data_IF_537562766622
#
_entry.id   IF_537562766622
#
_cell.length_a   1.000
_cell.length_b   1.000
_cell.length_c   1.000
_cell.angle_alpha   90.00
_cell.angle_beta   90.00
_cell.angle_gamma   90.00
#
_symmetry.space_group_name_H-M   'P 1'
#
loop_
_entity.id
_entity.type
_entity.pdbx_description
1 polymer ?
#
# COMPACT_ATOMS: atom_id res chain seq x y z
N UNK A 1 23.23 6.69 13.31
CA UNK A 1 23.05 8.54 13.76
C UNK A 1 24.94 8.81 14.69
N UNK A 2 25.79 9.42 13.77
CA UNK A 2 26.37 10.04 14.48
C UNK A 2 26.74 11.67 15.13
N UNK A 3 27.26 11.86 15.32
CA UNK A 3 27.62 13.19 16.37
C UNK A 3 27.18 14.32 15.13
N UNK A 4 27.79 14.60 14.00
CA UNK A 4 26.99 15.89 12.59
C UNK A 4 25.55 15.05 12.09
N UNK A 5 25.24 14.05 12.06
CA UNK A 5 23.96 13.53 11.38
C UNK A 5 22.87 14.65 12.58
N UNK A 6 22.99 14.42 13.62
CA UNK A 6 22.58 15.19 14.59
C UNK A 6 22.14 16.45 14.62
N UNK A 7 23.47 17.24 14.10
CA UNK A 7 23.59 18.74 13.61
C UNK A 7 22.74 18.86 12.72
N UNK A 8 22.97 18.00 11.43
CA UNK A 8 21.97 17.93 10.23
C UNK A 8 20.73 18.40 10.32
N UNK A 9 20.09 17.17 11.00
CA UNK A 9 18.73 16.77 11.77
C UNK A 9 18.25 18.13 12.15
N UNK A 10 18.99 18.66 13.34
CA UNK A 10 18.39 20.12 13.79
C UNK A 10 18.03 21.29 12.81
N UNK A 11 19.49 21.44 12.20
CA UNK A 11 19.43 22.05 11.06
C UNK A 11 18.13 22.35 10.11
N UNK A 12 17.90 20.84 9.50
CA UNK A 12 16.61 20.70 8.59
C UNK A 12 15.18 20.64 9.34
N UNK A 13 15.26 20.19 10.83
CA UNK A 13 13.40 20.74 11.42
C UNK A 13 14.20 22.22 12.03
N UNK A 14 15.21 22.89 11.03
CA UNK A 14 14.85 24.47 11.17
C UNK A 14 14.51 24.85 12.83
N UNK A 15 15.10 24.18 13.26
CA UNK A 15 15.25 24.20 15.26
C UNK A 15 16.79 24.86 15.25
N UNK A 16 16.92 25.75 16.57
CA UNK A 16 18.29 26.21 17.42
C UNK A 16 18.29 24.97 18.08
N UNK A 17 19.22 25.47 18.53
CA UNK A 17 20.64 24.23 19.83
C UNK A 17 18.94 24.38 21.26
N UNK A 18 18.54 25.76 21.28
CA UNK A 18 18.14 25.35 22.33
C UNK A 18 17.02 24.77 22.48
N UNK A 19 15.66 24.71 21.31
CA UNK A 19 14.49 24.18 20.82
C UNK A 19 14.68 22.83 20.78
N UNK A 20 15.77 22.78 20.33
CA UNK A 20 16.09 20.99 19.62
C UNK A 20 16.91 20.28 21.44
N UNK A 21 17.22 20.70 22.24
CA UNK A 21 17.71 19.94 23.25
C UNK A 21 16.52 20.48 24.35
N UNK A 22 15.70 21.18 24.46
CA UNK A 22 14.16 21.23 24.88
C UNK A 22 13.38 20.09 24.59
N UNK A 23 13.38 19.73 23.37
CA UNK A 23 12.46 19.04 22.72
C UNK A 23 12.76 17.30 23.15
N UNK A 24 14.51 17.32 23.52
CA UNK A 24 15.14 15.53 24.00
C UNK A 24 15.30 15.70 25.79
N UNK A 25 14.81 16.87 26.51
CA UNK A 25 14.93 17.18 27.79
C UNK A 25 16.41 17.26 28.16
N UNK A 26 17.12 18.05 27.45
CA UNK A 26 18.62 17.76 27.33
C UNK A 26 19.16 19.53 27.39
N UNK A 27 20.32 19.75 28.30
CA UNK A 27 20.25 21.16 28.48
C UNK A 27 21.24 21.45 27.00
N UNK A 28 21.29 22.42 26.53
CA UNK A 28 22.11 23.34 25.04
C UNK A 28 23.29 22.86 25.08
N UNK A 29 24.02 22.77 26.18
CA UNK A 29 25.58 22.89 26.45
C UNK A 29 25.67 21.09 25.85
N UNK A 30 24.81 20.13 26.50
CA UNK A 30 24.98 18.90 26.42
C UNK A 30 24.97 18.48 24.87
N UNK A 31 23.78 19.64 24.18
CA UNK A 31 23.48 19.26 22.51
C UNK A 31 25.00 19.90 21.92
N UNK A 32 25.25 21.01 22.43
CA UNK A 32 26.49 21.73 21.78
C UNK A 32 27.94 20.61 21.68
N UNK A 33 28.02 20.10 22.79
CA UNK A 33 29.34 19.44 22.85
C UNK A 33 29.12 18.32 21.96
N UNK A 34 27.88 17.76 21.98
CA UNK A 34 27.57 16.50 20.59
C UNK A 34 27.86 17.04 19.80
N UNK A 35 27.13 18.00 18.93
CA UNK A 35 27.40 18.78 17.78
C UNK A 35 28.86 18.75 17.40
N UNK A 36 29.85 19.23 18.30
CA UNK A 36 30.86 20.08 18.11
C UNK A 36 32.31 18.52 18.24
N UNK A 37 31.58 17.58 18.82
CA UNK A 37 32.00 16.17 18.45
C UNK A 37 33.33 16.09 19.69
N UNK A 38 32.95 17.20 20.64
CA UNK A 38 33.33 17.20 22.39
C UNK A 38 32.84 15.73 23.00
N UNK A 39 31.70 15.32 22.72
CA UNK A 39 31.06 14.38 23.63
C UNK A 39 30.55 13.08 22.50
N UNK A 40 31.06 11.91 22.55
CA UNK A 40 30.08 10.93 21.99
C UNK A 40 28.73 10.93 21.91
N UNK A 41 27.74 10.72 20.87
CA UNK A 41 26.82 10.40 21.19
C UNK A 41 26.24 8.60 21.38
N UNK A 42 25.38 8.60 22.30
CA UNK A 42 25.35 7.18 23.05
C UNK A 42 24.06 6.59 22.48
N UNK A 43 23.89 5.28 22.41
CA UNK A 43 23.12 4.46 21.98
C UNK A 43 21.30 4.74 22.21
N UNK A 44 21.73 4.79 23.98
CA UNK A 44 20.36 5.40 24.55
C UNK A 44 19.62 7.06 24.04
N UNK A 45 20.68 7.92 24.09
CA UNK A 45 20.61 8.84 23.09
C UNK A 45 20.15 9.26 22.08
N UNK A 46 20.96 8.54 21.43
CA UNK A 46 20.39 8.06 19.89
C UNK A 46 18.73 7.52 19.28
N UNK A 47 18.58 6.88 20.33
CA UNK A 47 16.93 5.94 20.66
C UNK A 47 15.67 7.52 21.43
N UNK A 48 16.36 7.87 22.16
CA UNK A 48 15.90 9.52 22.91
C UNK A 48 15.19 10.18 21.29
N UNK A 49 16.31 10.39 20.73
CA UNK A 49 16.06 11.30 19.27
C UNK A 49 15.13 11.03 18.19
N UNK A 50 15.52 9.67 18.09
CA UNK A 50 14.16 8.51 16.86
C UNK A 50 12.41 8.66 17.83
N UNK A 51 13.10 8.44 18.80
CA UNK A 51 11.51 8.39 19.58
C UNK A 51 10.75 9.85 19.37
N UNK A 52 11.88 10.96 19.47
CA UNK A 52 11.11 12.09 19.91
C UNK A 52 11.16 12.90 18.79
N UNK A 53 11.67 12.47 17.78
CA UNK A 53 11.42 13.05 16.15
C UNK A 53 10.40 12.09 15.34
N UNK A 54 10.13 11.10 15.71
CA UNK A 54 9.76 10.12 14.87
C UNK A 54 10.31 9.25 13.98
N UNK A 55 11.52 9.02 14.13
CA UNK A 55 12.43 8.84 12.91
C UNK A 55 12.89 7.70 13.09
N UNK A 56 11.79 6.06 13.41
CA UNK A 56 11.85 4.88 12.98
C UNK A 56 12.19 4.36 11.69
N UNK A 57 13.60 3.45 11.42
CA UNK A 57 13.75 2.99 9.79
C UNK A 57 15.36 3.53 9.65
N UNK A 58 15.81 2.50 8.76
CA UNK A 58 17.49 2.98 8.07
C UNK A 58 17.79 4.34 7.62
N UNK A 59 18.68 4.39 7.21
CA UNK A 59 18.60 5.80 6.59
C UNK A 59 18.12 6.57 5.95
N UNK A 60 17.38 5.57 5.33
CA UNK A 60 16.48 5.97 4.65
C UNK A 60 15.22 4.91 4.90
N UNK A 61 14.32 5.79 6.24
CA UNK A 61 12.95 5.82 6.55
C UNK A 61 11.83 4.66 5.37
N UNK A 62 11.98 3.05 5.79
CA UNK A 62 11.27 2.82 4.69
C UNK A 62 9.99 1.59 5.27
N UNK A 63 9.14 1.08 4.64
CA UNK A 63 8.14 0.17 5.14
C UNK A 63 7.98 -0.70 4.09
N UNK A 64 7.59 -2.01 4.48
CA UNK A 64 7.47 -3.20 3.21
C UNK A 64 5.86 -3.88 3.75
N UNK A 65 5.35 -3.70 2.49
CA UNK A 65 4.09 -5.00 2.63
C UNK A 65 3.66 -5.53 1.67
N UNK A 66 3.06 -6.46 1.18
CA UNK A 66 2.24 -7.42 0.31
C UNK A 66 1.34 -6.34 -0.52
N UNK A 67 1.52 -6.16 -1.62
CA UNK A 67 0.49 -5.10 -2.62
C UNK A 67 -0.07 -6.52 -3.56
N UNK A 68 0.40 -7.48 -3.70
CA UNK A 68 -0.15 -8.11 -4.40
C UNK A 68 -0.32 -9.85 -4.08
N UNK A 69 -1.10 -10.61 -3.95
CA UNK A 69 -0.83 -12.19 -3.77
C UNK A 69 -2.28 -12.84 -4.80
N UNK A 70 -1.47 -13.89 -5.19
CA UNK A 70 -2.26 -15.08 -6.20
C UNK A 70 -1.36 -16.63 -5.91
N UNK A 71 -2.51 -17.41 -5.40
CA UNK A 71 -2.69 -18.44 -5.14
C UNK A 71 -3.57 -19.12 -5.45
N UNK A 72 -3.15 -20.38 -6.12
CA UNK A 72 -4.05 -21.87 -7.18
C UNK A 72 -3.80 -22.83 -6.12
N UNK A 73 -5.42 -23.23 -5.87
CA UNK A 73 -5.41 -24.48 -5.29
C UNK A 73 -6.18 -25.59 -5.95
N UNK A 74 -5.30 -26.95 -6.25
CA UNK A 74 -6.46 -28.05 -7.08
C UNK A 74 -7.40 -28.57 -6.48
N UNK A 75 -8.75 -27.42 -5.98
CA UNK A 75 -9.91 -28.17 -5.55
C UNK A 75 -10.96 -27.49 -6.15
N UNK A 76 -11.97 -27.84 -6.28
CA UNK A 76 -13.20 -27.13 -7.13
C UNK A 76 -14.28 -27.01 -5.82
N UNK A 77 -13.44 -25.97 -4.96
CA UNK A 77 -14.88 -25.60 -3.94
C UNK A 77 -14.05 -24.00 -3.79
N UNK A 78 -15.31 -23.19 -4.32
CA UNK A 78 -14.52 -21.69 -3.40
C UNK A 78 -14.83 -22.07 -2.24
N UNK A 79 -16.39 -22.13 -1.91
CA UNK A 79 -16.49 -21.96 -0.73
C UNK A 79 -15.40 -22.43 0.27
N UNK A 80 -14.95 -23.94 0.04
CA UNK A 80 -14.09 -24.19 1.03
C UNK A 80 -12.32 -23.51 1.16
N UNK A 81 -12.11 -22.65 0.25
CA UNK A 81 -11.35 -21.91 -0.37
C UNK A 81 -11.78 -20.78 0.83
N UNK A 82 -12.35 -19.69 0.59
CA UNK A 82 -13.17 -18.85 1.13
C UNK A 82 -12.74 -19.04 2.67
N UNK A 83 -13.51 -20.19 3.50
CA UNK A 83 -13.56 -20.90 4.67
C UNK A 83 -12.79 -21.22 5.37
N UNK A 84 -11.58 -22.06 4.56
CA UNK A 84 -10.36 -22.65 5.22
C UNK A 84 -9.20 -22.06 5.52
N UNK A 85 -9.05 -21.27 3.83
CA UNK A 85 -7.95 -20.65 3.53
C UNK A 85 -7.96 -19.40 3.86
N UNK A 86 -9.07 -18.41 3.71
CA UNK A 86 -9.38 -17.07 3.77
C UNK A 86 -9.48 -16.96 5.46
N UNK A 87 -10.32 -17.86 6.11
CA UNK A 87 -10.85 -18.13 6.93
C UNK A 87 -11.91 -16.57 6.98
N UNK A 88 -12.31 -16.37 5.75
CA UNK A 88 -13.63 -15.52 6.16
C UNK A 88 -15.02 -16.29 5.74
N UNK A 89 -15.93 -15.41 6.08
CA UNK A 89 -17.21 -15.90 5.61
C UNK A 89 -17.81 -15.91 4.13
N UNK A 90 -18.00 -16.75 3.92
CA UNK A 90 -18.56 -17.29 2.38
C UNK A 90 -19.90 -16.18 1.92
N UNK A 91 -20.55 -15.90 2.68
CA UNK A 91 -21.62 -14.95 2.33
C UNK A 91 -22.07 -13.82 2.54
N UNK A 92 -20.43 -13.00 2.75
CA UNK A 92 -19.82 -11.64 2.51
C UNK A 92 -19.65 -11.97 0.98
N UNK A 93 -19.35 -12.57 0.20
CA UNK A 93 -18.77 -12.46 -0.80
C UNK A 93 -19.74 -12.65 -2.57
N UNK A 94 -19.91 -11.47 -3.53
CA UNK A 94 -21.03 -11.43 -4.10
C UNK A 94 -20.14 -12.10 -5.50
N UNK A 95 -21.18 -13.30 -5.54
CA UNK A 95 -20.98 -14.08 -6.88
C UNK A 95 -21.08 -13.32 -8.34
N UNK A 96 -20.41 -13.45 -9.13
CA UNK A 96 -20.47 -12.97 -10.37
C UNK A 96 -19.97 -13.67 -11.19
N UNK A 97 -20.64 -13.93 -12.12
CA UNK A 97 -20.45 -14.83 -13.83
C UNK A 97 -19.82 -14.06 -14.86
N UNK A 98 -18.37 -13.89 -13.99
CA UNK A 98 -17.42 -13.19 -14.79
C UNK A 98 -16.16 -14.11 -13.86
N UNK A 99 -15.09 -13.88 -15.32
CA UNK A 99 -13.87 -14.02 -14.64
C UNK A 99 -12.90 -13.65 -14.88
N UNK A 100 -11.69 -13.94 -15.12
CA UNK A 100 -9.99 -13.94 -15.47
C UNK A 100 -9.38 -14.87 -15.43
N UNK A 101 -8.75 -14.64 -16.40
CA UNK A 101 -7.71 -15.92 -16.75
C UNK A 101 -7.90 -17.03 -17.30
N UNK A 102 -9.00 -17.28 -18.27
CA UNK A 102 -10.06 -18.56 -18.21
C UNK A 102 -10.98 -18.68 -16.98
N UNK A 103 -11.05 -18.27 -15.95
CA UNK A 103 -11.69 -18.49 -15.22
C UNK A 103 -13.16 -17.85 -15.65
N UNK A 104 -14.26 -18.52 -15.28
CA UNK A 104 -15.74 -18.28 -15.72
C UNK A 104 -16.21 -17.41 -14.50
N UNK A 105 -15.75 -17.90 -13.52
CA UNK A 105 -17.08 -17.30 -12.06
C UNK A 105 -15.68 -16.35 -11.51
N UNK A 106 -16.42 -15.44 -10.51
CA UNK A 106 -15.92 -15.64 -9.46
C UNK A 106 -16.71 -14.89 -8.00
N UNK A 107 -16.24 -14.71 -7.25
CA UNK A 107 -16.46 -14.25 -5.52
C UNK A 107 -15.92 -13.60 -5.06
N UNK A 108 -16.39 -12.41 -5.03
CA UNK A 108 -15.51 -10.93 -4.55
C UNK A 108 -15.97 -10.62 -3.29
N UNK A 109 -15.02 -10.11 -2.62
CA UNK A 109 -15.18 -9.06 -1.42
C UNK A 109 -14.67 -7.87 -1.42
N UNK A 110 -14.95 -6.91 -2.03
CA UNK A 110 -14.10 -5.86 -2.45
C UNK A 110 -13.00 -6.25 -3.44
N UNK A 111 -11.66 -6.15 -2.96
CA UNK A 111 -10.57 -6.50 -3.84
C UNK A 111 -9.74 -7.67 -3.81
N UNK A 112 -11.04 -8.63 -2.97
CA UNK A 112 -10.04 -10.19 -2.69
C UNK A 112 -11.07 -10.76 -3.33
N UNK A 113 -10.43 -12.02 -4.41
CA UNK A 113 -11.50 -12.14 -5.26
C UNK A 113 -11.07 -13.55 -5.49
N UNK A 114 -12.06 -14.52 -5.32
CA UNK A 114 -12.23 -16.58 -5.60
C UNK A 114 -12.35 -16.78 -6.82
N UNK A 115 -11.57 -17.01 -7.81
CA UNK A 115 -12.43 -17.59 -9.07
C UNK A 115 -12.61 -18.44 -9.33
N UNK A 116 -13.57 -19.40 -9.91
CA UNK A 116 -13.21 -20.88 -10.53
C UNK A 116 -13.82 -20.83 -11.90
N UNK A 117 -13.47 -21.94 -12.15
CA UNK A 117 -14.18 -22.53 -13.85
C UNK A 117 -15.07 -24.26 -13.72
N UNK A 118 -16.31 -23.78 -13.97
CA UNK A 118 -17.02 -25.16 -13.31
C UNK A 118 -16.68 -26.36 -14.85
N UNK A 119 -16.69 -25.44 -15.65
CA UNK A 119 -16.63 -25.96 -17.21
C UNK A 119 -15.04 -26.60 -16.72
N UNK A 120 -13.89 -26.44 -16.08
CA UNK A 120 -12.25 -26.69 -16.43
C UNK A 120 -11.69 -27.07 -15.08
N UNK A 121 -12.36 -28.64 -14.44
CA UNK A 121 -11.80 -28.52 -13.27
C UNK A 121 -10.20 -28.67 -12.83
N UNK A 122 -9.62 -28.98 -13.72
CA UNK A 122 -8.30 -28.91 -13.69
C UNK A 122 -7.57 -27.58 -13.72
N UNK A 123 -8.03 -26.71 -13.55
CA UNK A 123 -7.33 -25.50 -13.50
C UNK A 123 -7.68 -24.97 -11.85
N UNK A 124 -9.08 -26.00 -10.70
CA UNK A 124 -9.12 -25.49 -9.52
C UNK A 124 -9.85 -24.42 -9.23
N UNK A 125 -9.79 -23.99 -7.65
CA UNK A 125 -9.51 -22.43 -7.61
C UNK A 125 -8.52 -21.78 -7.21
N UNK A 126 -8.51 -20.36 -7.55
CA UNK A 126 -7.64 -19.20 -7.13
C UNK A 126 -8.24 -18.10 -6.84
N UNK A 127 -7.19 -18.13 -5.71
CA UNK A 127 -7.55 -16.50 -4.80
C UNK A 127 -6.62 -15.64 -5.77
N UNK A 128 -6.94 -14.22 -5.63
CA UNK A 128 -6.31 -12.90 -5.96
C UNK A 128 -6.65 -11.73 -4.88
N UNK A 129 -5.76 -11.17 -4.29
CA UNK A 129 -5.62 -10.54 -3.14
C UNK A 129 -4.81 -9.18 -4.10
N UNK A 130 -5.98 -8.24 -4.26
CA UNK A 130 -4.98 -6.87 -4.84
C UNK A 130 -4.45 -5.78 -4.10
N UNK A 131 -4.02 -4.79 -3.78
CA UNK A 131 -3.42 -4.39 -3.12
C UNK A 131 -4.39 -3.13 -2.00
N UNK A 132 -6.01 -3.38 -2.33
CA UNK A 132 -6.35 -2.69 -1.50
C UNK A 132 -6.72 -4.18 -0.65
N UNK A 133 -6.93 -5.23 -1.55
CA UNK A 133 -7.70 -6.54 -0.78
C UNK A 133 -6.53 -7.17 0.23
N UNK A 134 -5.13 -6.79 0.17
CA UNK A 134 -4.33 -6.93 0.63
C UNK A 134 -4.36 -6.68 1.92
N UNK A 135 -4.57 -5.29 2.08
CA UNK A 135 -5.11 -4.22 3.40
C UNK A 135 -6.37 -4.67 3.91
N UNK A 136 -7.26 -5.13 3.04
CA UNK A 136 -8.71 -5.21 3.75
C UNK A 136 -8.27 -6.64 4.57
N UNK A 137 -7.74 -7.46 3.87
CA UNK A 137 -7.54 -9.17 4.92
C UNK A 137 -6.65 -8.80 5.52
N UNK A 138 -5.52 -7.84 5.69
CA UNK A 138 -4.72 -7.42 6.80
C UNK A 138 -5.91 -7.34 7.97
N UNK A 139 -6.71 -6.98 8.01
CA UNK A 139 -7.74 -6.66 9.45
C UNK A 139 -8.65 -7.96 9.53
N UNK A 140 -8.60 -8.70 8.47
CA UNK A 140 -8.89 -10.01 9.11
C UNK A 140 -7.89 -10.94 9.95
N UNK A 141 -6.47 -10.88 9.41
CA UNK A 141 -5.48 -11.69 10.20
C UNK A 141 -5.35 -10.70 11.47
N UNK A 142 -5.32 -9.82 11.70
CA UNK A 142 -5.22 -8.65 13.07
C UNK A 142 -6.28 -9.03 13.96
N UNK A 143 -7.26 -9.01 13.23
CA UNK A 143 -8.27 -9.59 14.36
C UNK A 143 -8.02 -11.19 15.23
N UNK A 144 -7.75 -12.16 13.78
CA UNK A 144 -7.53 -13.17 14.34
C UNK A 144 -5.76 -13.62 14.97
N UNK A 145 -5.53 -12.39 15.58
CA UNK A 145 -4.19 -12.26 16.12
C UNK A 145 -2.95 -12.91 15.10
N UNK A 146 -2.87 -13.22 14.08
CA UNK A 146 -2.23 -14.08 13.09
C UNK A 146 -1.43 -12.96 12.21
N UNK A 147 -0.39 -13.37 11.36
CA UNK A 147 0.10 -12.41 10.13
C UNK A 147 0.49 -13.25 9.04
N UNK A 148 0.81 -12.68 8.33
CA UNK A 148 1.14 -12.96 6.82
C UNK A 148 2.00 -14.61 6.82
N UNK A 149 3.38 -14.49 7.90
CA UNK A 149 3.98 -15.56 7.51
C UNK A 149 2.65 -16.69 8.43
N UNK A 150 1.76 -17.06 9.31
CA UNK A 150 0.82 -17.76 9.82
C UNK A 150 0.05 -17.72 8.24
N UNK A 151 -0.05 -16.96 8.36
CA UNK A 151 -1.43 -17.12 6.65
C UNK A 151 -0.13 -18.02 5.45
N UNK A 152 0.89 -17.95 5.28
CA UNK A 152 1.60 -18.62 4.31
C UNK A 152 1.78 -20.04 4.72
N UNK A 153 2.27 -20.03 5.93
CA UNK A 153 1.79 -21.78 7.29
C UNK A 153 0.86 -21.87 7.08
N UNK A 154 -0.38 -21.91 6.79
CA UNK A 154 -1.55 -22.19 6.40
C UNK A 154 -1.70 -23.09 5.19
N UNK A 155 -1.03 -22.33 3.74
CA UNK A 155 -0.77 -22.76 2.62
C UNK A 155 -0.82 -24.29 2.93
N UNK A 156 0.67 -24.83 3.51
CA UNK A 156 1.07 -25.93 3.88
C UNK A 156 0.72 -26.65 4.64
N UNK A 157 -0.31 -26.34 5.38
CA UNK A 157 -1.15 -27.51 6.06
C UNK A 157 -2.01 -28.60 5.16
N UNK A 158 -1.71 -29.87 5.58
CA UNK A 158 -1.95 -31.41 4.94
C UNK A 158 -3.08 -31.49 5.58
N UNK A 159 -3.83 -31.12 6.30
CA UNK A 159 -5.76 -31.18 6.46
C UNK A 159 -6.42 -30.11 6.41
N UNK A 160 -6.08 -29.02 6.08
CA UNK A 160 -6.98 -28.28 5.92
C UNK A 160 -8.05 -28.61 5.42
N UNK A 161 -8.32 -28.95 4.25
CA UNK A 161 -9.75 -30.15 3.37
C UNK A 161 -10.19 -31.31 3.52
N UNK A 162 -8.97 -31.20 4.64
CA UNK A 162 -9.93 -33.00 5.50
C UNK A 162 -8.43 -34.14 5.42
N UNK A 163 -8.57 -34.83 6.24
CA UNK A 163 -7.36 -35.95 6.76
C UNK A 163 -7.00 -36.70 5.33
N UNK A 164 -5.52 -36.47 5.40
CA UNK A 164 -5.29 -37.20 4.02
C UNK A 164 -5.19 -36.88 2.90
N UNK A 165 -5.97 -35.44 2.76
CA UNK A 165 -6.21 -34.93 1.34
C UNK A 165 -4.49 -34.02 1.37
N UNK A 166 -3.81 -33.90 0.35
CA UNK A 166 -3.04 -32.80 -0.39
C UNK A 166 -3.35 -32.44 -1.50
N UNK A 167 -3.82 -31.21 -1.66
CA UNK A 167 -4.17 -30.34 -2.49
C UNK A 167 -2.30 -29.50 -2.99
N UNK A 168 -2.39 -29.62 -4.41
CA UNK A 168 -1.51 -29.31 -5.09
C UNK A 168 -1.69 -27.30 -5.20
N UNK A 169 -1.10 -26.73 -4.28
CA UNK A 169 -1.08 -25.23 -4.18
C UNK A 169 -0.03 -24.31 -4.14
N UNK A 170 -0.38 -23.47 -5.57
CA UNK A 170 0.87 -22.44 -6.17
C UNK A 170 0.46 -21.29 -5.76
N UNK A 171 1.66 -20.76 -4.88
CA UNK A 171 1.85 -19.60 -5.22
C UNK A 171 2.15 -18.43 -6.39
N UNK A 172 1.21 -18.28 -7.45
CA UNK A 172 1.51 -18.24 -8.80
C UNK A 172 2.08 -16.49 -9.03
N UNK A 173 1.53 -15.49 -8.17
CA UNK A 173 2.69 -14.28 -7.74
C UNK A 173 2.17 -13.52 -5.84
N UNK A 174 3.32 -12.58 -6.37
CA UNK A 174 3.30 -12.22 -4.89
C UNK A 174 4.27 -10.90 -5.31
N UNK A 175 3.44 -9.53 -5.24
CA UNK A 175 4.42 -7.94 -5.18
C UNK A 175 4.55 -7.81 -3.45
N UNK A 176 5.91 -7.17 -3.71
CA UNK A 176 5.73 -6.42 -2.69
C UNK A 176 6.06 -5.07 -3.07
N UNK A 177 5.89 -4.14 -1.72
CA UNK A 177 5.95 -2.97 -2.50
C UNK A 177 6.25 -2.18 -0.92
N UNK A 178 8.16 -1.42 -1.02
CA UNK A 178 8.74 -0.92 -0.43
C UNK A 178 7.97 0.57 -0.87
N UNK A 179 8.41 0.99 0.45
CA UNK A 179 7.58 2.75 0.45
C UNK A 179 8.74 3.29 1.16
N UNK A 180 9.14 4.81 0.65
CA UNK A 180 10.26 5.02 1.02
C UNK A 180 10.05 6.76 1.74
N UNK A 181 9.85 6.51 2.68
CA UNK A 181 9.34 7.95 3.87
C UNK A 181 9.59 8.90 3.62
N UNK A 182 9.21 10.08 3.34
CA UNK A 182 10.44 11.18 3.65
C UNK A 182 11.81 11.25 4.77
N UNK A 183 12.43 11.48 4.67
CA UNK A 183 13.43 11.41 5.20
C UNK A 183 13.80 12.96 6.13
N UNK A 184 14.19 13.02 7.37
CA UNK A 184 14.30 14.55 7.74
C UNK A 184 16.01 14.80 7.92
N UNK A 185 17.02 13.45 7.84
CA UNK A 185 18.25 13.38 7.80
C UNK A 185 19.12 13.08 6.08
N UNK A 186 18.56 12.50 5.68
CA UNK A 186 19.15 12.82 4.01
C UNK A 186 18.31 12.60 3.00
N UNK A 187 18.91 13.47 1.99
CA UNK A 187 17.73 13.32 0.81
C UNK A 187 17.56 11.95 0.45
N UNK A 188 16.14 11.78 -0.18
CA UNK A 188 15.54 10.63 -0.18
C UNK A 188 16.22 10.29 -1.64
N UNK A 189 15.93 9.29 -2.52
CA UNK A 189 16.92 8.57 -3.68
C UNK A 189 16.05 9.81 -4.42
N UNK A 190 17.26 9.95 -5.37
CA UNK A 190 16.25 10.48 -6.46
C UNK A 190 16.31 9.83 -7.89
N UNK A 191 14.89 9.65 -8.15
CA UNK A 191 15.03 8.51 -9.35
C UNK A 191 15.03 8.86 -10.71
N UNK A 192 15.57 10.30 -10.84
CA UNK A 192 16.16 10.89 -11.94
C UNK A 192 17.39 10.41 -12.19
N UNK A 193 18.12 10.40 -11.01
CA UNK A 193 19.61 9.84 -10.73
C UNK A 193 19.78 8.53 -11.50
N UNK A 194 19.10 7.42 -11.19
CA UNK A 194 18.83 6.35 -11.28
C UNK A 194 18.39 6.07 -12.87
N UNK A 195 17.51 6.82 -13.57
CA UNK A 195 17.53 7.08 -15.00
C UNK A 195 18.32 7.20 -15.43
N UNK A 196 18.89 8.38 -15.38
CA UNK A 196 19.90 9.10 -16.07
C UNK A 196 21.38 8.28 -16.39
N UNK A 197 21.52 7.68 -15.38
CA UNK A 197 22.96 6.36 -14.81
C UNK A 197 22.50 5.45 -15.96
N UNK A 198 21.17 4.74 -15.96
CA UNK A 198 20.82 3.61 -17.03
C UNK A 198 21.01 3.73 -18.53
N UNK A 199 20.67 5.27 -18.46
CA UNK A 199 20.85 5.82 -19.88
C UNK A 199 22.26 6.21 -20.26
N UNK A 200 23.05 6.36 -18.99
CA UNK A 200 24.70 6.09 -19.48
C UNK A 200 25.24 4.58 -19.74
N UNK A 201 24.64 3.80 -19.03
CA UNK A 201 25.56 2.79 -19.27
C UNK A 201 25.85 2.15 -18.15
N UNK A 202 25.84 3.26 -17.09
CA UNK A 202 25.94 2.87 -15.46
C UNK A 202 25.82 2.32 -14.59
N UNK A 203 24.84 1.25 -14.75
CA UNK A 203 23.68 0.27 -14.52
C UNK A 203 24.01 -1.53 -15.02
N UNK A 204 24.61 -2.16 -14.48
CA UNK A 204 24.91 -3.57 -14.66
C UNK A 204 23.13 -4.03 -13.76
N UNK A 205 22.82 -4.97 -14.96
CA UNK A 205 21.57 -5.01 -14.34
C UNK A 205 21.11 -6.55 -15.06
N UNK A 206 20.09 -7.22 -14.49
CA UNK A 206 19.77 -8.84 -14.88
C UNK A 206 18.38 -9.00 -16.03
N UNK A 207 18.22 -7.31 -15.90
CA UNK A 207 16.97 -7.36 -17.08
C UNK A 207 17.35 -6.99 -18.37
N UNK A 208 16.40 -7.34 -19.43
CA UNK A 208 17.07 -7.18 -20.66
C UNK A 208 16.43 -5.82 -21.02
N UNK A 209 14.99 -5.31 -20.58
CA UNK A 209 14.35 -4.63 -21.22
C UNK A 209 14.63 -3.46 -19.84
N UNK A 210 14.73 -2.42 -20.00
CA UNK A 210 14.78 -1.02 -19.21
C UNK A 210 13.45 0.07 -20.06
N UNK A 211 12.03 0.16 -18.96
CA UNK A 211 11.09 1.51 -20.04
C UNK A 211 11.06 2.53 -18.97
N UNK A 212 10.33 4.21 -19.25
CA UNK A 212 10.11 4.75 -17.99
C UNK A 212 8.74 5.41 -18.77
N UNK A 213 7.88 5.78 -17.49
CA UNK A 213 6.80 7.20 -17.79
C UNK A 213 7.55 7.78 -16.91
N UNK A 214 7.43 9.31 -17.37
CA UNK A 214 7.25 10.22 -17.08
C UNK A 214 6.48 11.75 -17.69
N UNK A 215 7.17 12.78 -17.48
CA UNK A 215 6.68 14.25 -17.98
C UNK A 215 6.58 15.40 -17.14
N UNK A 216 5.89 16.48 -18.01
CA UNK A 216 5.48 17.60 -17.35
C UNK A 216 4.72 17.93 -18.24
N UNK A 217 3.55 18.23 -17.08
CA UNK A 217 2.06 19.12 -17.84
C UNK A 217 2.55 20.72 -17.47
N UNK A 218 2.11 21.56 -18.71
CA UNK A 218 1.95 23.14 -18.28
C UNK A 218 0.52 23.36 -18.22
N UNK A 219 0.26 23.96 -16.79
CA UNK A 219 -1.03 24.88 -16.47
C UNK A 219 -1.21 26.17 -15.68
N UNK A 220 -1.29 26.86 -16.59
CA UNK A 220 -1.64 28.25 -16.16
C UNK A 220 0.02 28.69 -16.53
N UNK A 221 1.10 28.48 -17.50
CA UNK A 221 2.16 28.79 -17.50
C UNK A 221 3.10 28.18 -16.38
N UNK A 222 2.72 27.55 -15.78
CA UNK A 222 3.29 26.50 -14.82
C UNK A 222 3.70 25.14 -15.48
N UNK A 223 4.98 24.92 -15.26
CA UNK A 223 5.35 23.24 -15.72
C UNK A 223 5.36 22.79 -14.24
N UNK A 224 4.72 21.69 -14.48
CA UNK A 224 4.11 20.58 -13.20
C UNK A 224 5.01 19.17 -13.22
N UNK A 225 5.65 18.66 -13.09
CA UNK A 225 5.99 17.23 -13.03
C UNK A 225 5.19 16.58 -13.03
N UNK A 226 4.92 15.02 -13.45
CA UNK A 226 3.80 14.41 -13.66
C UNK A 226 3.95 13.23 -12.61
N UNK A 227 5.47 13.07 -12.47
CA UNK A 227 6.18 12.19 -11.36
C UNK A 227 6.83 11.14 -12.55
N UNK A 228 7.81 10.19 -11.97
CA UNK A 228 8.63 9.40 -13.12
C UNK A 228 8.06 8.18 -12.45
N UNK A 229 8.35 6.87 -12.84
CA UNK A 229 8.05 5.54 -13.02
C UNK A 229 9.31 4.80 -13.89
N UNK A 230 9.76 4.00 -13.27
CA UNK A 230 11.15 3.28 -13.97
C UNK A 230 10.67 1.79 -13.59
N UNK A 231 10.96 1.13 -14.94
CA UNK A 231 10.79 -0.13 -15.24
C UNK A 231 11.67 -1.14 -15.39
N UNK A 232 11.64 -1.83 -14.66
CA UNK A 232 13.22 -3.18 -15.31
C UNK A 232 12.09 -4.76 -15.34
N UNK A 233 12.58 -4.91 -16.94
CA UNK A 233 12.02 -6.35 -17.53
C UNK A 233 10.41 -6.18 -18.07
N UNK A 234 9.70 -7.09 -18.52
CA UNK A 234 8.49 -7.35 -18.57
C UNK A 234 7.57 -7.71 -17.46
N UNK A 235 6.08 -7.02 -17.80
CA UNK A 235 5.25 -7.88 -16.66
C UNK A 235 4.63 -8.65 -17.09
N UNK A 236 5.18 -9.48 -17.82
CA UNK A 236 5.29 -11.10 -18.58
C UNK A 236 6.14 -12.10 -17.89
N UNK A 237 7.32 -11.30 -17.32
CA UNK A 237 8.67 -11.81 -17.13
C UNK A 237 8.31 -12.54 -15.30
N UNK A 238 8.79 -13.34 -15.04
CA UNK A 238 8.25 -13.56 -13.67
C UNK A 238 9.49 -13.04 -12.59
N UNK A 239 9.98 -11.89 -13.20
CA UNK A 239 10.47 -10.96 -11.93
C UNK A 239 10.38 -10.04 -13.02
N UNK A 240 10.21 -8.85 -12.10
CA UNK A 240 9.77 -7.44 -12.89
C UNK A 240 10.01 -6.52 -11.79
N UNK A 241 10.58 -5.26 -11.81
CA UNK A 241 10.43 -4.11 -10.52
C UNK A 241 10.05 -2.90 -11.39
N UNK A 242 9.14 -1.80 -10.37
CA UNK A 242 9.03 -0.48 -10.53
C UNK A 242 9.34 0.34 -9.98
N UNK A 243 9.95 0.76 -10.26
CA UNK A 243 9.97 2.05 -9.17
C UNK A 243 9.90 3.13 -9.24
N UNK A 244 8.87 4.42 -8.66
CA UNK A 244 8.27 5.49 -8.95
C UNK A 244 7.94 6.27 -7.87
N UNK A 245 7.97 7.78 -8.33
CA UNK A 245 7.59 8.14 -7.09
C UNK A 245 5.83 8.56 -6.92
N UNK A 246 6.48 8.28 -4.96
CA UNK A 246 5.10 7.89 -5.09
C UNK A 246 4.09 9.13 -4.24
N UNK A 247 4.72 9.71 -4.03
CA UNK A 247 4.39 11.09 -3.39
C UNK A 247 3.27 11.93 -5.02
N UNK A 248 3.53 11.79 -6.18
CA UNK A 248 3.15 12.44 -7.14
C UNK A 248 2.28 11.16 -7.91
N UNK A 249 2.30 9.95 -7.36
CA UNK A 249 1.13 9.30 -7.82
C UNK A 249 0.09 9.29 -6.96
N UNK A 250 -0.06 9.79 -5.57
CA UNK A 250 -0.87 9.47 -4.05
C UNK A 250 -1.40 11.38 -4.78
N UNK A 251 -0.50 12.55 -5.07
CA UNK A 251 -1.09 13.35 -5.28
C UNK A 251 -2.00 13.76 -6.52
N UNK A 252 -1.87 12.92 -7.75
CA UNK A 252 -2.94 12.52 -8.39
C UNK A 252 -3.80 12.07 -8.49
N UNK A 253 -4.12 11.11 -7.75
CA UNK A 253 -4.97 9.80 -7.31
C UNK A 253 -6.01 10.26 -6.61
N UNK A 254 -5.61 11.40 -5.52
CA UNK A 254 -6.42 11.85 -4.67
C UNK A 254 -6.48 13.43 -5.35
N UNK A 255 -5.79 14.17 -5.98
CA UNK A 255 -6.64 15.33 -6.64
C UNK A 255 -6.24 16.21 -5.90
N UNK A 256 -4.99 16.34 -5.06
CA UNK A 256 -4.21 17.40 -4.40
C UNK A 256 -2.75 17.70 -5.18
N UNK A 257 -2.23 18.72 -4.30
CA UNK A 257 -0.64 18.92 -4.22
C UNK A 257 0.25 17.98 -3.95
N UNK A 258 1.49 18.08 -4.46
CA UNK A 258 2.10 17.26 -4.33
C UNK A 258 2.88 17.15 -2.51
N UNK A 259 2.82 19.09 -2.19
CA UNK A 259 3.00 19.42 -0.89
C UNK A 259 2.24 18.46 0.09
N UNK A 260 0.91 18.65 0.13
CA UNK A 260 -0.19 17.93 0.72
C UNK A 260 -0.02 16.63 0.66
N UNK A 261 0.08 15.85 -0.24
CA UNK A 261 0.29 14.18 -0.28
C UNK A 261 1.67 14.06 0.73
N UNK A 262 2.69 14.69 0.75
CA UNK A 262 3.81 14.28 1.51
C UNK A 262 3.28 14.47 2.85
N UNK A 263 2.74 15.95 3.08
CA UNK A 263 2.21 15.90 4.37
C UNK A 263 1.44 15.10 4.87
N UNK A 264 0.84 14.44 3.93
CA UNK A 264 -0.84 13.61 4.50
C UNK A 264 -0.11 12.14 4.54
N UNK A 265 0.62 11.77 4.04
CA UNK A 265 1.05 10.50 3.70
C UNK A 265 2.68 10.10 4.09
N UNK A 266 3.23 11.40 4.21
CA UNK A 266 5.12 11.14 4.38
C UNK A 266 5.90 9.89 3.72
N UNK A 267 5.23 9.57 2.04
CA UNK A 267 5.84 8.70 1.52
C UNK A 267 6.68 9.32 0.26
N UNK A 268 7.91 8.98 0.07
CA UNK A 268 8.32 9.96 -1.21
C UNK A 268 8.33 8.80 -2.61
N UNK A 269 9.38 7.76 -2.36
CA UNK A 269 9.07 6.85 -3.45
C UNK A 269 8.20 5.68 -3.08
N UNK A 270 8.50 4.68 -4.35
CA UNK A 270 7.94 3.61 -3.99
C UNK A 270 9.11 2.15 -4.85
N UNK A 271 9.44 1.60 -4.29
CA UNK A 271 10.22 0.04 -5.24
C UNK A 271 9.37 -0.93 -5.04
N UNK A 272 8.48 -1.61 -5.98
CA UNK A 272 7.21 -2.36 -5.96
C UNK A 272 8.64 -3.85 -6.66
N UNK A 273 8.50 -5.21 -6.45
CA UNK A 273 9.06 -5.80 -6.55
C UNK A 273 7.70 -7.10 -6.51
N UNK A 274 7.73 -7.34 -8.54
CA UNK A 274 6.94 -8.31 -8.40
C UNK A 274 7.29 -9.53 -8.95
N UNK A 275 7.04 -10.35 -8.29
CA UNK A 275 7.44 -12.21 -8.39
C UNK A 275 6.39 -13.14 -8.59
N UNK A 276 6.31 -13.64 -9.88
CA UNK A 276 5.46 -14.73 -10.59
C UNK A 276 5.85 -15.83 -11.14
N UNK A 277 5.03 -16.57 -11.01
CA UNK A 277 5.06 -18.26 -11.13
C UNK A 277 6.52 -19.01 -10.35
N UNK A 278 7.46 -19.71 -10.89
CA UNK A 278 9.01 -20.20 -10.27
C UNK A 278 9.13 -19.14 -8.98
N UNK A 279 9.35 -17.93 -9.39
CA UNK A 279 9.99 -16.95 -8.35
C UNK A 279 9.21 -16.27 -7.22
N UNK A 280 7.82 -16.98 -7.74
CA UNK A 280 6.79 -16.22 -6.37
C UNK A 280 6.40 -17.34 -5.44
N UNK A 281 6.51 -18.56 -5.94
CA UNK A 281 6.72 -19.90 -4.97
C UNK A 281 7.93 -20.56 -4.36
N UNK A 282 8.99 -20.05 -5.11
CA UNK A 282 10.41 -20.36 -4.36
C UNK A 282 10.74 -19.41 -3.42
N UNK A 283 10.62 -17.56 -3.74
CA UNK A 283 10.33 -16.99 -2.28
C UNK A 283 9.79 -16.98 -1.36
N UNK A 284 7.87 -18.08 -1.49
CA UNK A 284 7.79 -18.37 -0.17
C UNK A 284 8.24 -19.36 0.53
N UNK A 285 8.77 -20.45 -0.46
CA UNK A 285 9.33 -21.83 0.40
C UNK A 285 10.66 -21.51 1.21
N UNK A 286 11.35 -20.41 0.47
CA UNK A 286 12.50 -20.06 1.16
C UNK A 286 12.78 -19.27 2.06
N UNK A 287 11.50 -18.02 2.34
CA UNK A 287 10.93 -17.58 3.64
C UNK A 287 10.98 -18.30 4.36
N UNK A 288 9.57 -19.03 4.29
CA UNK A 288 9.17 -20.39 5.40
C UNK A 288 10.78 -21.50 6.06
N UNK A 289 11.20 -22.15 4.63
CA UNK A 289 12.26 -22.86 5.40
C UNK A 289 13.10 -22.44 6.30
N UNK A 290 13.63 -21.46 5.93
CA UNK A 290 15.11 -20.77 6.31
C UNK A 290 14.95 -19.91 7.87
N UNK A 291 13.90 -19.58 7.43
CA UNK A 291 13.68 -18.78 8.80
C UNK A 291 14.18 -17.28 8.36
N UNK A 292 14.92 -16.91 7.51
CA UNK A 292 15.24 -15.69 7.31
C UNK A 292 13.81 -14.53 7.06
N UNK A 293 14.24 -13.08 6.99
CA UNK A 293 13.41 -12.00 6.85
C UNK A 293 12.87 -11.99 5.47
N UNK A 294 11.61 -11.10 5.49
CA UNK A 294 11.29 -10.45 4.11
C UNK A 294 12.19 -9.44 3.91
N UNK A 295 12.75 -8.64 4.67
CA UNK A 295 13.42 -7.64 4.29
C UNK A 295 14.91 -7.86 3.81
N UNK A 296 15.33 -9.01 4.43
CA UNK A 296 17.03 -9.16 3.66
C UNK A 296 16.65 -10.08 2.34
N UNK A 297 15.64 -11.19 2.23
CA UNK A 297 15.15 -11.47 0.95
C UNK A 297 15.20 -10.68 -0.32
N UNK A 298 14.39 -9.11 -0.08
CA UNK A 298 14.33 -8.21 -1.08
C UNK A 298 15.42 -7.53 -1.03
N UNK A 299 16.44 -7.53 0.27
CA UNK A 299 17.52 -6.43 -0.56
C UNK A 299 18.16 -7.22 -1.41
N UNK A 300 18.36 -8.67 -1.37
CA UNK A 300 19.71 -9.75 -2.23
C UNK A 300 18.63 -9.46 -3.16
N UNK A 301 17.76 -9.37 -3.80
CA UNK A 301 17.01 -9.68 -4.79
C UNK A 301 17.22 -8.04 -5.48
N UNK A 302 17.17 -7.39 -5.22
CA UNK A 302 17.17 -6.00 -5.60
C UNK A 302 18.68 -5.62 -5.87
N UNK A 303 19.58 -6.12 -4.72
CA UNK A 303 20.80 -6.22 -4.86
C UNK A 303 21.94 -6.63 -6.09
N UNK A 304 20.97 -7.67 -6.17
CA UNK A 304 21.68 -8.96 -7.44
C UNK A 304 21.31 -8.39 -8.57
N UNK A 305 19.97 -7.86 -8.76
CA UNK A 305 19.25 -7.76 -9.98
C UNK A 305 19.50 -6.17 -10.51
N UNK A 306 20.25 -4.90 -9.71
CA UNK A 306 20.24 -3.90 -10.18
C UNK A 306 21.93 -3.51 -9.41
N UNK A 307 23.42 -3.12 -9.60
CA UNK A 307 24.15 -2.54 -9.82
C UNK A 307 24.32 -1.05 -10.35
N UNK A 308 24.60 -0.38 -9.35
CA UNK A 308 24.51 1.09 -9.81
C UNK A 308 25.99 1.65 -9.79
N UNK A 309 26.68 2.39 -10.61
CA UNK A 309 27.85 3.08 -10.59
C UNK A 309 27.56 4.43 -10.63
N UNK A 310 29.48 4.83 -10.21
CA UNK A 310 29.70 6.71 -10.39
C UNK A 310 30.73 6.33 -11.66
N UNK A 311 30.29 7.53 -12.05
CA UNK A 311 31.69 7.80 -13.01
C UNK A 311 32.43 9.02 -12.63
N UNK A 312 33.54 8.97 -13.54
CA UNK A 312 34.66 10.38 -13.51
C UNK A 312 34.09 11.25 -14.46
N UNK A 313 34.56 12.52 -14.62
CA UNK A 313 34.96 13.29 -15.48
C UNK A 313 34.98 12.88 -16.98
N UNK A 314 34.92 11.92 -17.32
CA UNK A 314 35.29 11.32 -18.67
C UNK A 314 34.19 10.39 -19.11
N UNK A 315 33.50 10.17 -18.19
CA UNK A 315 31.82 8.77 -18.41
C UNK A 315 32.27 7.36 -18.00
N UNK A 316 34.11 7.46 -17.30
CA UNK A 316 34.32 6.23 -17.23
C UNK A 316 33.66 5.63 -15.68
N UNK A 317 33.23 3.89 -15.94
CA UNK A 317 32.61 4.05 -14.73
C UNK A 317 33.67 3.57 -13.30
N UNK A 318 34.05 4.22 -12.20
CA UNK A 318 34.42 3.97 -11.19
C UNK A 318 34.18 2.75 -9.52
N UNK A 319 33.46 3.71 -9.24
CA UNK A 319 33.05 2.58 -8.10
C UNK A 319 31.66 2.78 -7.81
N UNK A 320 30.59 1.29 -6.66
CA UNK A 320 29.56 1.62 -6.42
C UNK A 320 29.03 3.00 -6.07
N UNK A 321 27.76 3.51 -6.59
CA UNK A 321 26.69 4.40 -6.38
C UNK A 321 26.63 4.80 -4.57
N UNK A 322 27.24 5.51 -4.09
CA UNK A 322 26.66 5.86 -2.77
C UNK A 322 25.33 6.26 -2.89
N UNK A 323 24.59 7.17 -3.22
CA UNK A 323 23.08 7.23 -3.41
C UNK A 323 22.28 5.81 -3.15
N UNK A 324 22.68 4.99 -4.31
CA UNK A 324 22.20 3.96 -4.46
C UNK A 324 22.34 2.76 -3.45
N UNK A 325 23.90 2.95 -2.77
CA UNK A 325 23.61 2.05 -1.95
C UNK A 325 23.56 2.15 -0.67
N UNK A 326 22.97 3.80 -0.24
CA UNK A 326 22.31 3.65 0.73
C UNK A 326 20.81 3.64 1.05
N UNK A 327 19.90 3.29 -0.23
CA UNK A 327 18.43 2.42 -0.96
C UNK A 327 18.72 1.07 -0.25
N UNK A 328 20.08 0.62 -0.69
CA UNK A 328 20.08 -0.86 -0.51
C UNK A 328 20.35 -1.04 0.89
N UNK A 329 20.92 -0.42 1.30
CA UNK A 329 21.17 -0.53 3.30
C UNK A 329 20.31 0.01 3.91
N UNK A 330 19.04 0.85 3.63
CA UNK A 330 18.07 1.16 4.15
C UNK A 330 17.01 -0.12 4.03
N UNK A 331 17.15 -0.88 3.17
CA UNK A 331 16.74 -2.25 3.07
C UNK A 331 16.04 -3.28 3.81
N UNK A 332 17.33 -3.19 4.60
CA UNK A 332 17.41 -4.22 5.76
C UNK A 332 16.99 -3.88 7.56
N UNK A 333 16.67 -2.09 7.28
CA UNK A 333 15.50 -2.28 8.56
C UNK A 333 14.50 -2.19 8.09
N UNK A 334 13.99 -2.67 7.02
CA UNK A 334 12.96 -2.65 6.77
C UNK A 334 11.58 -3.71 7.60
N UNK A 335 10.47 -3.24 7.76
CA UNK A 335 9.71 -4.27 8.01
C UNK A 335 8.59 -4.59 7.99
N UNK A 336 8.16 -6.31 7.24
CA UNK A 336 6.73 -6.70 6.99
C UNK A 336 5.60 -5.58 7.96
N UNK A 337 5.10 -4.81 7.77
CA UNK A 337 3.67 -4.31 7.61
C UNK A 337 2.30 -4.52 7.45
N UNK A 338 1.88 -4.74 8.66
CA UNK A 338 0.14 -5.63 8.57
C UNK A 338 -0.27 -3.81 8.51
N UNK A 339 -1.31 -2.93 8.03
CA UNK A 339 -1.97 -1.68 8.28
C UNK A 339 -3.32 -1.96 7.68
N UNK A 340 -4.29 -2.90 8.16
CA UNK A 340 -5.41 -3.45 7.63
C UNK A 340 -5.96 -1.75 7.72
N UNK A 341 -6.95 -1.76 6.42
CA UNK A 341 -7.42 -0.33 5.94
C UNK A 341 -8.47 -0.45 6.06
N UNK A 342 -9.24 -0.04 6.22
CA UNK A 342 -11.04 -0.20 6.03
C UNK A 342 -11.27 0.61 4.30
N UNK A 343 -12.24 0.37 3.69
CA UNK A 343 -12.82 0.85 2.77
C UNK A 343 -13.13 1.92 3.34
N UNK A 344 -12.62 3.09 2.59
CA UNK A 344 -13.08 4.49 2.46
C UNK A 344 -13.81 5.02 1.58
N UNK A 345 -14.48 6.34 2.03
CA UNK A 345 -15.17 6.99 0.74
C UNK A 345 -15.09 8.42 0.63
N UNK A 346 -13.66 8.68 1.19
CA UNK A 346 -13.34 10.01 1.03
C UNK A 346 -13.40 10.78 -0.40
N UNK A 347 -13.33 9.68 -1.40
CA UNK A 347 -12.93 10.32 -2.80
C UNK A 347 -14.86 10.70 -3.33
N UNK A 348 -15.71 9.95 -2.55
CA UNK A 348 -17.12 10.29 -3.20
C UNK A 348 -17.46 11.43 -2.51
N UNK A 349 -16.89 11.90 -1.15
CA UNK A 349 -17.24 13.23 -0.58
C UNK A 349 -16.46 14.30 -1.33
N UNK A 350 -15.05 14.09 -1.31
CA UNK A 350 -14.64 15.37 -2.07
C UNK A 350 -14.69 15.59 -3.68
N UNK A 351 -15.51 14.45 -4.36
CA UNK A 351 -15.98 14.94 -6.18
C UNK A 351 -17.79 15.58 -5.36
N UNK A 352 -18.77 14.86 -4.57
CA UNK A 352 -19.70 15.77 -4.03
C UNK A 352 -19.62 17.21 -3.42
N UNK A 353 -18.37 17.02 -2.88
CA UNK A 353 -17.69 18.64 -2.53
C UNK A 353 -17.45 19.37 -3.08
N UNK A 354 -16.54 18.79 -4.39
CA UNK A 354 -15.76 20.03 -5.29
C UNK A 354 -16.72 20.38 -6.83
N UNK A 355 -17.65 19.45 -7.28
CA UNK A 355 -18.48 19.68 -8.10
C UNK A 355 -19.50 19.33 -7.86
N UNK A 356 -20.04 18.87 -6.83
CA UNK A 356 -21.60 18.89 -6.87
C UNK A 356 -22.55 19.97 -5.86
N UNK A 357 -22.08 19.90 -4.99
CA UNK A 357 -22.41 20.55 -3.71
C UNK A 357 -23.09 22.15 -4.04
N UNK A 358 -22.34 22.50 -4.48
CA UNK A 358 -22.73 23.99 -5.04
C UNK A 358 -24.19 23.94 -5.97
N UNK A 359 -24.23 23.45 -6.86
CA UNK A 359 -25.34 22.71 -7.28
C UNK A 359 -26.54 22.39 -6.07
N UNK A 360 -26.54 21.25 -5.46
CA UNK A 360 -27.05 20.77 -4.44
C UNK A 360 -27.53 21.97 -4.04
N UNK A 361 -26.91 22.98 -3.03
CA UNK A 361 -27.04 23.96 -1.95
C UNK A 361 -27.97 24.93 -3.02
N UNK A 362 -27.78 25.36 -3.96
CA UNK A 362 -28.72 26.16 -5.08
C UNK A 362 -30.39 25.48 -4.51
N UNK A 363 -30.42 24.30 -5.00
CA UNK A 363 -31.46 23.63 -5.21
C UNK A 363 -32.07 23.27 -3.88
N UNK A 364 -31.33 23.20 -2.79
CA UNK A 364 -31.94 23.10 -1.48
C UNK A 364 -32.68 24.25 -1.21
N UNK A 365 -32.14 25.93 -1.26
CA UNK A 365 -32.40 27.05 -1.24
C UNK A 365 -33.64 27.42 -1.62
N UNK A 366 -33.89 26.89 -3.01
CA UNK A 366 -35.37 27.01 -4.00
C UNK A 366 -36.46 26.30 -3.03
N UNK A 367 -36.26 25.20 -2.87
CA UNK A 367 -37.04 24.08 -2.10
C UNK A 367 -37.56 24.73 -1.20
N UNK A 368 -36.76 25.30 0.09
CA UNK A 368 -36.86 26.01 1.67
C UNK A 368 -37.74 27.13 0.72
N UNK A 369 -37.12 28.03 0.51
CA UNK A 369 -38.08 29.04 -0.33
C UNK A 369 -39.06 29.05 -1.27
N UNK A 370 -39.65 28.13 -1.66
CA UNK A 370 -40.80 27.46 -2.35
C UNK A 370 -41.64 26.94 -2.12
N UNK A 371 -41.43 26.22 -0.40
CA UNK A 371 -42.10 25.23 0.24
C UNK A 371 -42.43 24.06 -0.36
N UNK A 372 -41.06 23.92 -1.23
CA UNK A 372 -41.27 22.69 -2.13
C UNK A 372 -40.08 21.89 -1.10
N UNK A 373 -40.34 20.02 -1.51
CA UNK A 373 -39.09 19.03 -1.35
C UNK A 373 -38.82 18.39 -2.96
N UNK A 374 -38.40 18.96 -3.79
CA UNK A 374 -37.87 18.36 -4.88
C UNK A 374 -36.41 17.42 -5.02
N UNK A 375 -35.71 18.42 -3.87
CA UNK A 375 -33.96 17.81 -3.79
C UNK A 375 -34.42 16.16 -3.09
N UNK A 376 -34.91 16.18 -2.18
CA UNK A 376 -35.37 14.87 -0.98
C UNK A 376 -36.16 13.88 -1.83
N UNK A 377 -37.17 14.42 -2.44
CA UNK A 377 -37.92 13.50 -3.40
C UNK A 377 -36.99 13.21 -4.68
N UNK A 378 -36.07 13.32 -4.89
CA UNK A 378 -35.60 12.83 -6.15
C UNK A 378 -34.11 11.93 -5.83
N UNK A 379 -34.04 12.50 -4.30
CA UNK A 379 -32.80 11.31 -3.59
C UNK A 379 -33.62 9.78 -2.83
N UNK A 380 -34.80 10.00 -2.55
CA UNK A 380 -35.44 8.95 -2.13
C UNK A 380 -35.93 8.16 -3.62
N UNK A 381 -36.17 8.84 -4.76
CA UNK A 381 -36.62 7.94 -5.90
C UNK A 381 -35.07 7.60 -6.54
N UNK A 382 -34.12 7.83 -6.23
CA UNK A 382 -32.83 7.45 -7.05
C UNK A 382 -32.65 5.81 -6.44
N UNK A 383 -32.64 5.21 -7.84
CA UNK A 383 -32.12 3.63 -7.52
C UNK A 383 -30.87 3.25 -7.69
N UNK A 384 -30.15 3.35 -6.58
CA UNK A 384 -28.56 2.78 -6.20
C UNK A 384 -28.11 1.54 -7.73
N UNK A 385 -27.24 1.83 -8.64
CA UNK A 385 -26.88 0.67 -9.25
C UNK A 385 -26.33 -0.21 -8.80
N UNK A 386 -26.20 -1.83 -9.29
CA UNK A 386 -25.47 -2.68 -9.03
C UNK A 386 -24.11 -2.27 -8.10
N UNK A 387 -23.23 -1.81 -8.78
CA UNK A 387 -21.84 -1.42 -8.42
C UNK A 387 -21.96 -0.47 -7.26
N UNK A 388 -22.81 0.52 -6.78
CA UNK A 388 -22.65 1.42 -5.97
C UNK A 388 -23.47 0.80 -5.08
N UNK A 389 -24.35 -0.49 -4.67
CA UNK A 389 -24.98 -1.36 -3.65
C UNK A 389 -23.54 -2.07 -3.29
N UNK A 390 -22.37 -2.24 -4.38
CA UNK A 390 -21.39 -3.19 -3.90
C UNK A 390 -20.61 -2.54 -3.23
N UNK A 391 -20.31 -1.09 -3.57
CA UNK A 391 -19.55 0.00 -2.77
C UNK A 391 -19.98 -0.04 -1.22
N UNK A 392 -21.77 -0.09 -0.97
CA UNK A 392 -21.84 0.30 -0.10
C UNK A 392 -22.20 -0.87 0.52
N UNK A 393 -21.87 -2.07 0.50
CA UNK A 393 -21.56 -3.20 0.95
C UNK A 393 -20.99 -3.34 1.94
N UNK A 394 -19.28 -3.15 0.89
CA UNK A 394 -17.94 -3.25 0.81
C UNK A 394 -17.79 -2.05 2.16
N UNK A 395 -18.45 -1.02 2.55
CA UNK A 395 -18.21 0.26 3.33
C UNK A 395 -18.77 0.10 4.74
N UNK A 396 -20.13 -0.95 4.46
CA UNK A 396 -20.56 -0.88 5.78
C UNK A 396 -20.92 -2.57 6.44
N UNK A 397 -20.43 -3.51 5.69
CA UNK A 397 -19.96 -4.76 6.28
C UNK A 397 -18.60 -4.31 7.79
N UNK A 398 -19.21 -5.03 8.53
CA UNK A 398 -18.13 -4.94 9.65
C UNK A 398 -17.20 -6.19 9.65
N UNK A 399 -16.08 -6.08 10.28
CA UNK A 399 -14.93 -7.16 10.57
C UNK A 399 -15.65 -8.23 11.21
N UNK A 400 -16.80 -8.16 11.77
CA UNK A 400 -17.66 -9.12 12.39
C UNK A 400 -18.50 -10.17 12.08
N UNK A 401 -18.74 -9.57 10.50
CA UNK A 401 -19.47 -10.07 9.33
C UNK A 401 -18.42 -10.98 8.53
N UNK A 402 -17.17 -10.36 8.13
CA UNK A 402 -16.02 -11.11 7.26
C UNK A 402 -15.69 -12.12 7.76
N UNK A 403 -15.71 -12.47 9.74
CA UNK A 403 -15.48 -13.62 10.42
C UNK A 403 -16.19 -14.85 10.10
N UNK A 404 -15.54 -16.02 10.25
CA UNK A 404 -16.38 -16.96 10.56
C UNK A 404 -17.13 -17.15 11.85
N UNK A 405 -18.47 -17.03 12.00
CA UNK A 405 -19.03 -16.73 13.18
C UNK A 405 -19.76 -18.41 13.52
N UNK A 406 -18.94 -18.57 14.77
CA UNK A 406 -19.57 -19.76 15.75
C UNK A 406 -21.31 -19.63 15.41
N UNK A 407 -21.67 -21.06 15.19
CA UNK A 407 -23.10 -20.90 14.82
C UNK A 407 -24.04 -20.47 16.16
N UNK A 408 -24.23 -19.32 15.93
CA UNK A 408 -25.31 -18.53 16.46
C UNK A 408 -26.34 -17.52 15.66
N UNK A 409 -27.27 -18.05 14.74
CA UNK A 409 -28.44 -18.04 14.21
C UNK A 409 -28.14 -16.91 13.07
N UNK A 410 -28.63 -16.94 12.27
CA UNK A 410 -28.05 -15.95 10.57
C UNK A 410 -28.91 -14.58 10.78
N UNK A 411 -27.85 -13.55 10.89
CA UNK A 411 -28.15 -12.56 10.55
C UNK A 411 -28.77 -12.12 9.09
N UNK A 412 -30.67 -11.44 9.24
CA UNK A 412 -30.83 -10.61 8.40
C UNK A 412 -30.03 -9.65 7.75
N UNK A 413 -30.39 -9.71 6.02
CA UNK A 413 -29.57 -8.57 5.99
C UNK A 413 -30.07 -6.85 6.42
N UNK A 414 -29.21 -6.41 7.01
CA UNK A 414 -29.34 -4.93 7.52
C UNK A 414 -29.74 -4.11 6.54
N UNK A 415 -31.37 -3.77 5.86
CA UNK A 415 -31.35 -3.07 5.07
C UNK A 415 -31.36 -1.67 5.83
N UNK A 416 -30.35 -0.67 5.45
CA UNK A 416 -30.16 0.94 6.21
C UNK A 416 -31.37 1.48 5.01
N UNK A 417 -32.41 1.44 6.11
CA UNK A 417 -34.02 2.19 5.92
C UNK A 417 -33.62 3.82 6.35
N UNK A 418 -33.08 4.68 5.91
CA UNK A 418 -32.69 6.03 5.98
C UNK A 418 -33.88 6.80 5.81
N UNK A 419 -34.12 7.41 7.10
CA UNK A 419 -35.48 8.17 6.91
C UNK A 419 -35.35 9.07 6.71
N UNK A 420 -36.10 9.95 5.84
CA UNK A 420 -36.81 11.31 5.49
C UNK A 420 -35.59 12.42 6.32
N UNK A 421 -36.42 12.47 7.43
CA UNK A 421 -35.65 13.52 8.63
C UNK A 421 -34.22 13.21 9.10
N UNK A 422 -33.54 11.95 8.75
CA UNK A 422 -32.33 11.55 9.21
C UNK A 422 -31.50 12.14 7.47
N UNK A 423 -31.98 12.11 6.25
CA UNK A 423 -31.31 12.70 5.50
C UNK A 423 -30.86 14.43 5.13
N UNK A 424 -32.32 15.00 5.15
CA UNK A 424 -32.64 16.23 5.97
C UNK A 424 -31.48 17.07 6.68
N UNK A 425 -31.09 15.97 8.16
CA UNK A 425 -30.70 16.55 8.96
C UNK A 425 -29.03 16.56 8.68
N UNK A 426 -28.60 15.22 8.06
CA UNK A 426 -27.64 15.07 7.08
C UNK A 426 -26.69 16.12 6.27
N UNK A 427 -27.42 16.47 5.33
CA UNK A 427 -27.80 17.48 4.83
C UNK A 427 -27.50 18.78 4.88
N UNK A 428 -28.49 19.34 5.89
CA UNK A 428 -28.68 20.39 6.70
C UNK A 428 -26.82 20.94 7.18
N UNK A 429 -26.45 19.83 7.96
CA UNK A 429 -25.43 20.00 8.69
C UNK A 429 -24.16 19.85 7.65
N UNK A 430 -23.82 19.18 6.48
CA UNK A 430 -23.52 19.63 5.13
C UNK A 430 -22.83 20.75 4.64
N UNK A 431 -24.54 21.35 4.14
CA UNK A 431 -24.66 22.61 3.71
C UNK A 431 -24.32 23.52 4.32
N UNK A 432 -24.75 23.81 5.68
CA UNK A 432 -24.34 24.96 6.57
C UNK A 432 -23.31 24.76 7.69
N UNK A 433 -22.31 23.58 7.83
CA UNK A 433 -21.49 23.70 8.42
C UNK A 433 -19.86 23.74 6.98
#
# INVERSE_FOLDING_TARGET
>A
MNNQEIKILRKRLRLTQQQFAEKLDWSKSYLSMIETGKRTITKKSIEKIRKTFHMDGGILPMEAKIDFLRVRFKIHSPSQVIEKILQMNPDVFIYKNYGFNHYTESYCFSDIFVFSNPENLNMGVMIELRGQGCREYELVLEEQEETWTTFFWRLYQSNIFGEGLIIDTKITRIDLALDEHLSLLYPNYDLFELKEKVEQGLVDTTFRNFDFTGGIVVKNGQQLNKGLSLYFGSRQSPFYLNFYQKDYELAKKEEISVEMARQKYGIKNRYEIRLADEKAYLFVEYLLSTGETIEWIVKELIDTAIKVYDCDSNGLRTHYSQNWRMVIESMQELRLTMKGEKPNYDKALRWLSNYLAPTLKKIWIMDQTFGKNELMSRIQQAELKEKDQEELAKLTTTIKELLLQEETQAATPSSVTVTQDEVEQLLAQFLFN
#
